data_IF_511362236207
#
_entry.id   IF_511362236207
#
_cell.length_a   1.000
_cell.length_b   1.000
_cell.length_c   1.000
_cell.angle_alpha   90.00
_cell.angle_beta   90.00
_cell.angle_gamma   90.00
#
_symmetry.space_group_name_H-M   'P 1'
#
loop_
_entity.id
_entity.type
_entity.pdbx_description
1 polymer ?
#
# COMPACT_ATOMS: atom_id res chain seq x y z
N UNK A 1 14.31 0.49 18.96
CA UNK A 1 12.89 1.85 18.47
C UNK A 1 13.09 2.20 17.25
N UNK A 2 12.86 2.32 15.82
CA UNK A 2 12.83 2.39 14.65
C UNK A 2 12.06 4.03 14.56
N UNK A 3 12.28 4.43 13.66
CA UNK A 3 11.43 5.78 13.41
C UNK A 3 9.85 5.60 13.39
N UNK A 4 9.14 4.23 12.98
CA UNK A 4 8.26 3.47 12.58
C UNK A 4 7.46 3.32 13.90
N UNK A 5 8.26 2.63 14.79
CA UNK A 5 7.40 2.65 15.84
C UNK A 5 7.68 3.61 17.16
N UNK A 6 8.23 4.82 16.87
CA UNK A 6 8.26 6.27 17.65
C UNK A 6 7.15 6.94 17.05
N UNK A 7 7.19 7.05 15.62
CA UNK A 7 6.09 7.74 14.90
C UNK A 7 4.30 7.20 15.34
N UNK A 8 4.46 5.40 15.32
CA UNK A 8 2.95 5.58 15.89
C UNK A 8 2.68 5.03 17.25
N UNK A 9 3.78 5.95 18.16
CA UNK A 9 3.67 5.91 19.62
C UNK A 9 3.39 4.14 20.26
N UNK A 10 3.51 3.27 19.99
CA UNK A 10 3.70 2.01 20.38
C UNK A 10 4.51 1.65 21.84
N UNK A 11 3.65 1.19 22.82
CA UNK A 11 4.22 1.56 24.17
C UNK A 11 4.58 -0.29 24.34
N UNK A 12 4.33 -1.30 23.46
CA UNK A 12 4.78 -2.95 23.65
C UNK A 12 4.66 -3.48 22.42
N UNK A 13 5.79 -3.45 22.13
CA UNK A 13 6.27 -4.12 20.86
C UNK A 13 5.73 -5.37 20.37
N UNK A 14 4.42 -5.05 19.69
CA UNK A 14 4.14 -6.39 18.80
C UNK A 14 4.65 -5.99 17.64
N UNK A 15 5.15 -6.98 16.96
CA UNK A 15 5.62 -6.60 15.16
C UNK A 15 4.41 -6.66 14.25
N UNK A 16 4.55 -5.58 13.77
CA UNK A 16 3.63 -5.13 12.67
C UNK A 16 4.02 -5.71 11.57
N UNK A 17 2.74 -6.03 11.11
CA UNK A 17 2.70 -6.53 9.22
C UNK A 17 2.92 -5.40 8.48
N UNK A 18 3.37 -5.42 7.55
CA UNK A 18 3.02 -4.58 6.25
C UNK A 18 2.95 -5.64 5.32
N UNK A 19 1.51 -5.16 4.57
CA UNK A 19 1.18 -6.13 2.96
C UNK A 19 1.87 -5.32 2.21
N UNK A 20 2.39 -5.84 1.35
CA UNK A 20 2.92 -4.94 -0.18
C UNK A 20 2.64 -6.08 -1.18
N UNK A 21 2.39 -5.01 -2.34
CA UNK A 21 2.19 -6.06 -3.70
C UNK A 21 3.42 -6.22 -4.56
N UNK A 22 4.15 -5.06 -4.21
CA UNK A 22 5.43 -5.43 -5.19
C UNK A 22 6.53 -6.65 -4.65
N UNK A 23 6.55 -7.69 -5.24
CA UNK A 23 7.74 -8.39 -4.32
C UNK A 23 9.04 -8.12 -4.74
N UNK A 24 9.60 -7.40 -5.48
CA UNK A 24 10.70 -6.19 -5.46
C UNK A 24 11.54 -5.09 -4.37
N UNK A 25 10.15 -4.72 -3.82
CA UNK A 25 10.43 -3.77 -3.34
C UNK A 25 10.47 -4.74 -2.09
N UNK A 26 9.51 -5.95 -1.66
CA UNK A 26 9.92 -6.92 -0.24
C UNK A 26 11.05 -7.21 -0.43
N UNK A 27 11.75 -7.66 -1.98
CA UNK A 27 13.62 -8.44 -1.58
C UNK A 27 14.29 -7.14 -1.48
N UNK A 28 13.99 -5.99 -1.94
CA UNK A 28 15.35 -4.70 -1.67
C UNK A 28 15.16 -4.10 -0.21
N UNK A 29 14.05 -4.37 0.44
CA UNK A 29 13.81 -4.17 2.21
C UNK A 29 14.36 -5.20 2.81
N UNK A 30 14.25 -6.65 2.24
CA UNK A 30 14.65 -7.57 3.11
C UNK A 30 16.18 -7.91 2.42
N UNK A 31 17.16 -7.80 1.90
CA UNK A 31 18.31 -8.02 1.28
C UNK A 31 19.66 -7.55 1.14
N UNK A 32 19.03 -6.30 1.10
CA UNK A 32 19.81 -4.70 1.84
C UNK A 32 21.27 -4.61 1.02
N UNK A 33 20.95 -5.42 -0.13
CA UNK A 33 21.97 -4.09 -1.75
C UNK A 33 21.28 -2.82 -1.80
N UNK A 34 22.28 -2.05 -1.46
CA UNK A 34 22.35 -0.97 -2.19
C UNK A 34 22.66 -0.73 -3.73
N UNK A 35 21.94 -0.32 -4.40
CA UNK A 35 22.66 0.27 -5.75
C UNK A 35 22.92 1.86 -6.08
N UNK A 36 24.21 2.08 -6.49
CA UNK A 36 24.65 3.59 -6.56
C UNK A 36 23.78 4.43 -7.67
N UNK A 37 23.06 3.30 -8.33
CA UNK A 37 21.65 4.15 -9.27
C UNK A 37 20.84 4.65 -8.66
N UNK A 38 20.33 3.72 -7.35
CA UNK A 38 18.99 3.92 -7.07
C UNK A 38 19.07 4.94 -5.13
N UNK A 39 20.25 5.55 -4.93
CA UNK A 39 20.54 6.36 -3.84
C UNK A 39 19.51 6.69 -3.51
N UNK A 40 18.60 7.53 -4.63
CA UNK A 40 17.60 8.62 -3.93
C UNK A 40 16.23 7.83 -3.02
N UNK A 41 15.99 6.26 -3.91
CA UNK A 41 15.11 5.04 -3.14
C UNK A 41 15.49 4.73 -2.06
N UNK A 42 16.65 4.45 -1.89
CA UNK A 42 17.48 4.02 -0.89
C UNK A 42 17.13 4.97 0.56
N UNK A 43 17.44 6.07 0.23
CA UNK A 43 17.35 6.95 1.25
C UNK A 43 15.83 7.03 1.85
N UNK A 44 15.06 7.31 1.23
CA UNK A 44 13.56 7.18 1.49
C UNK A 44 12.79 5.75 2.37
N UNK A 45 13.59 4.40 1.97
CA UNK A 45 13.36 3.06 2.64
C UNK A 45 14.47 2.99 3.83
N UNK A 46 14.75 3.74 3.93
CA UNK A 46 16.19 3.62 5.08
C UNK A 46 15.38 2.75 6.49
N UNK A 47 14.82 3.83 7.16
CA UNK A 47 13.93 3.61 7.94
C UNK A 47 12.84 2.01 8.38
N UNK A 48 12.66 1.61 7.14
CA UNK A 48 11.46 0.57 6.62
C UNK A 48 12.35 -0.45 6.84
N UNK A 49 13.23 -0.41 6.68
CA UNK A 49 14.44 -1.22 6.50
C UNK A 49 14.96 -1.56 7.43
N UNK A 50 15.58 -0.74 8.30
CA UNK A 50 15.91 -0.53 9.46
C UNK A 50 14.59 -1.19 10.69
N UNK A 51 13.45 -1.05 10.79
CA UNK A 51 12.20 -1.50 11.04
C UNK A 51 12.31 -2.79 11.10
N UNK A 52 12.82 -3.47 9.97
CA UNK A 52 12.83 -4.86 9.15
C UNK A 52 13.76 -5.82 9.88
N UNK A 53 14.78 -5.47 10.28
CA UNK A 53 16.01 -5.64 10.26
C UNK A 53 16.39 -5.80 12.00
N UNK A 54 15.44 -4.94 12.67
CA UNK A 54 15.45 -5.08 13.82
C UNK A 54 13.86 -5.79 14.43
N UNK A 55 13.40 -6.43 13.52
CA UNK A 55 12.48 -7.62 13.93
C UNK A 55 10.94 -6.70 13.75
N UNK A 56 11.17 -5.29 14.30
CA UNK A 56 9.78 -4.63 14.56
C UNK A 56 8.55 -4.55 13.62
N UNK A 57 9.33 -4.93 11.98
CA UNK A 57 8.15 -4.67 11.07
C UNK A 57 8.34 -5.97 10.10
N UNK A 58 7.47 -7.03 9.81
CA UNK A 58 7.31 -8.15 9.40
C UNK A 58 6.50 -7.47 7.77
N UNK A 59 7.20 -7.62 6.73
CA UNK A 59 6.60 -7.71 5.09
C UNK A 59 5.94 -9.14 4.66
N UNK A 60 5.05 -9.13 4.00
CA UNK A 60 4.29 -9.87 3.65
C UNK A 60 3.70 -9.48 2.46
N UNK A 61 3.69 -10.47 1.41
CA UNK A 61 3.35 -10.43 -0.11
C UNK A 61 1.89 -10.62 -0.49
N UNK A 62 0.90 -9.34 -0.45
CA UNK A 62 -0.45 -9.27 -1.29
C UNK A 62 -0.46 -8.65 -2.45
N UNK A 63 -1.31 -10.34 -3.40
CA UNK A 63 -1.24 -9.62 -4.82
C UNK A 63 -2.16 -8.29 -4.99
N UNK A 64 -1.76 -7.47 -5.71
CA UNK A 64 -2.87 -6.35 -6.41
C UNK A 64 -4.21 -6.71 -6.56
N UNK A 65 -4.47 -8.11 -6.41
CA UNK A 65 -6.17 -8.22 -6.69
C UNK A 65 -6.59 -8.08 -5.42
N UNK A 66 -6.19 -8.15 -4.43
CA UNK A 66 -6.98 -8.23 -3.33
C UNK A 66 -6.07 -6.98 -1.95
N UNK A 67 -5.18 -6.36 -2.94
CA UNK A 67 -5.00 -4.79 -1.99
C UNK A 67 -5.77 -4.35 -2.02
N UNK A 68 -6.23 -4.11 -0.76
CA UNK A 68 -7.70 -3.16 -0.39
C UNK A 68 -7.17 -1.60 -0.73
N UNK A 69 -5.69 -1.42 0.03
CA UNK A 69 -5.53 -0.05 -0.04
C UNK A 69 -4.91 0.38 -1.42
N UNK A 70 -5.52 -0.11 -2.53
CA UNK A 70 -5.51 0.19 -3.45
C UNK A 70 -6.82 1.18 -4.20
N UNK A 71 -7.90 0.49 -3.32
CA UNK A 71 -9.47 1.12 -3.56
C UNK A 71 -8.90 2.82 -3.30
N UNK A 72 -7.77 3.31 -2.26
CA UNK A 72 -8.06 4.43 -1.55
C UNK A 72 -6.80 5.57 -2.21
N UNK A 73 -6.13 4.19 -2.90
CA UNK A 73 -4.40 5.11 -3.40
C UNK A 73 -4.69 5.70 -4.91
N UNK A 74 -5.39 4.47 -5.79
CA UNK A 74 -5.33 4.81 -7.23
C UNK A 74 -6.54 5.26 -7.69
N UNK A 75 -6.16 5.53 -8.96
CA UNK A 75 -7.72 5.76 -10.03
C UNK A 75 -7.56 4.27 -10.88
N UNK A 76 -9.01 4.05 -10.03
CA UNK A 76 -9.38 2.69 -10.97
C UNK A 76 -10.02 2.90 -11.59
N UNK A 77 -10.61 1.94 -12.83
CA UNK A 77 -11.73 1.66 -13.60
C UNK A 77 -12.86 1.42 -12.63
N UNK A 78 -13.76 1.29 -13.25
CA UNK A 78 -15.30 1.57 -12.25
C UNK A 78 -15.50 0.13 -11.57
N UNK A 79 -15.21 -0.84 -12.91
CA UNK A 79 -15.18 -2.60 -12.35
C UNK A 79 -14.22 -3.17 -11.08
N UNK A 80 -13.14 -2.39 -11.25
CA UNK A 80 -12.16 -3.18 -10.08
C UNK A 80 -11.64 -2.69 -9.26
N UNK A 81 -12.38 -1.30 -9.09
CA UNK A 81 -12.88 -0.28 -7.70
C UNK A 81 -14.39 -1.03 -7.15
N UNK A 82 -15.35 -1.63 -7.99
CA UNK A 82 -16.20 -2.45 -7.23
C UNK A 82 -15.88 -3.38 -6.51
N UNK A 83 -14.87 -4.11 -7.23
CA UNK A 83 -14.75 -5.44 -6.61
C UNK A 83 -13.65 -4.70 -5.32
N UNK A 84 -13.23 -3.89 -5.25
CA UNK A 84 -12.63 -3.61 -3.99
C UNK A 84 -13.03 -3.10 -3.00
N UNK A 85 -14.08 -2.35 -3.59
CA UNK A 85 -14.94 -1.74 -2.45
C UNK A 85 -16.05 -3.08 -1.81
N UNK A 86 -16.34 -4.05 -2.73
CA UNK A 86 -17.33 -5.12 -1.80
C UNK A 86 -16.49 -6.21 -1.14
N UNK A 87 -14.91 -6.24 -1.26
CA UNK A 87 -14.08 -6.68 -0.57
C UNK A 87 -13.70 -5.97 0.65
N UNK A 88 -14.03 -4.69 0.60
CA UNK A 88 -14.50 -3.85 1.76
C UNK A 88 -15.16 -4.07 2.72
N UNK A 89 -16.04 -4.67 2.34
CA UNK A 89 -18.01 -4.58 2.78
C UNK A 89 -18.57 -3.32 2.89
N UNK A 90 -17.81 -2.81 2.09
CA UNK A 90 -18.56 -0.88 2.03
C UNK A 90 -19.91 -0.98 0.74
N UNK A 91 -20.96 -1.34 1.53
CA UNK A 91 -22.40 -1.10 0.92
C UNK A 91 -22.68 -0.45 -0.04
N UNK A 92 -23.16 0.07 -1.70
CA UNK A 92 -23.44 1.09 -2.45
C UNK A 92 -24.81 1.81 -1.65
N UNK A 93 -24.73 3.43 -1.70
CA UNK A 93 -25.49 3.95 -1.61
C UNK A 93 -26.92 3.60 -1.70
N UNK A 94 -27.79 3.05 -0.71
CA UNK A 94 -29.45 2.86 -1.35
C UNK A 94 -29.91 4.00 -1.67
N UNK A 95 -29.59 5.31 -1.56
CA UNK A 95 -29.61 6.49 -2.08
C UNK A 95 -29.06 7.18 -3.12
N UNK A 96 -28.56 6.89 -3.97
CA UNK A 96 -27.84 7.23 -5.20
C UNK A 96 -28.37 6.50 -6.58
N UNK A 97 -29.83 7.09 -6.66
CA UNK A 97 -31.20 7.23 -8.29
C UNK A 97 -30.47 8.67 -8.65
N UNK A 98 -30.38 8.08 -9.83
CA UNK A 98 -30.19 9.81 -10.81
C UNK A 98 -28.64 10.20 -10.07
N UNK A 99 -27.58 10.19 -11.31
CA UNK A 99 -27.13 10.39 -12.51
C UNK A 99 -26.36 10.11 -13.32
N UNK A 100 -25.92 9.49 -14.48
CA UNK A 100 -24.86 8.87 -15.34
C UNK A 100 -23.59 9.55 -15.10
N UNK A 101 -22.66 9.04 -14.65
CA UNK A 101 -21.40 9.29 -15.31
C UNK A 101 -21.09 8.95 -16.53
N UNK A 102 -21.04 10.69 -17.19
CA UNK A 102 -20.80 10.92 -18.82
C UNK A 102 -19.52 10.47 -19.19
N UNK A 103 -18.97 9.98 -19.62
CA UNK A 103 -17.56 9.43 -20.57
C UNK A 103 -16.71 11.22 -21.10
N UNK A 104 -16.13 12.24 -20.31
CA UNK A 104 -15.23 12.86 -20.78
C UNK A 104 -14.77 12.85 -22.18
N UNK A 105 -15.80 12.61 -23.68
CA UNK A 105 -14.58 12.45 -24.41
C UNK A 105 -14.21 13.60 -24.55
N UNK A 106 -12.67 13.42 -24.65
CA UNK A 106 -11.98 14.82 -25.07
C UNK A 106 -11.74 15.20 -26.67
N UNK A 107 -12.78 16.39 -27.07
CA UNK A 107 -12.25 16.43 -29.04
C UNK A 107 -11.08 16.37 -29.10
N UNK A 108 -10.60 15.55 -30.00
CA UNK A 108 -9.20 15.75 -30.71
C UNK A 108 -9.05 17.60 -31.41
#
# INVERSE_FOLDING_TARGET
MCLVARLMKISNAMKITAMIDNKSTIKRLTNGKNSDAQKTVDCKFFSIREAVENGELELTYCPTTVMLADAFTKALPTTRFQELRDLLGVAPNQHASSTGGDVLEHPV
#
